data_IF_870921651080
#
_entry.id   IF_870921651080
#
_cell.length_a   1.000
_cell.length_b   1.000
_cell.length_c   1.000
_cell.angle_alpha   90.00
_cell.angle_beta   90.00
_cell.angle_gamma   90.00
#
_symmetry.space_group_name_H-M   'P 1'
#
loop_
_entity.id
_entity.type
_entity.pdbx_description
1 polymer ?
#
# COMPACT_ATOMS: atom_id res chain seq x y z
N UNK A 1 14.48 -2.03 15.55
CA UNK A 1 14.80 -1.69 14.54
C UNK A 1 16.10 -1.36 14.83
N UNK A 2 16.90 -0.24 15.51
CA UNK A 2 18.14 0.82 15.94
C UNK A 2 19.34 -0.13 15.50
N UNK A 3 19.28 -1.59 15.82
CA UNK A 3 20.69 -2.53 14.93
C UNK A 3 20.37 -3.22 13.76
N UNK A 4 19.12 -3.68 13.83
CA UNK A 4 18.80 -4.58 12.40
C UNK A 4 18.82 -4.39 10.96
N UNK A 5 18.23 -2.62 11.38
CA UNK A 5 18.42 -1.95 10.08
C UNK A 5 19.32 -1.61 9.35
N UNK A 6 20.21 -0.64 10.31
CA UNK A 6 22.05 -0.65 10.04
C UNK A 6 22.71 -1.77 9.58
N UNK A 7 22.39 -3.50 10.17
CA UNK A 7 23.27 -4.59 10.06
C UNK A 7 22.90 -5.11 8.40
N UNK A 8 21.38 -5.47 8.39
CA UNK A 8 20.46 -5.74 6.74
C UNK A 8 21.61 -4.60 5.75
N UNK A 9 21.87 -3.56 5.82
CA UNK A 9 22.11 -2.45 5.05
C UNK A 9 23.66 -2.59 4.43
N UNK A 10 24.25 -3.36 5.65
CA UNK A 10 26.15 -3.73 5.81
C UNK A 10 26.22 -4.64 4.94
N UNK A 11 24.89 -5.55 5.13
CA UNK A 11 24.96 -7.13 4.27
C UNK A 11 24.43 -6.84 2.64
N UNK A 12 24.24 -5.53 2.32
CA UNK A 12 23.97 -5.02 1.43
C UNK A 12 21.87 -5.19 0.56
N UNK A 13 21.74 -5.18 2.36
CA UNK A 13 20.04 -6.07 2.34
C UNK A 13 19.33 -4.46 2.48
N UNK A 14 18.61 -4.17 1.38
CA UNK A 14 18.08 -2.85 2.15
C UNK A 14 16.50 -2.93 1.93
N UNK A 15 15.66 -2.31 2.20
CA UNK A 15 14.14 -1.60 2.12
C UNK A 15 14.24 -0.48 0.90
N UNK A 16 13.50 -0.49 0.34
CA UNK A 16 13.13 0.91 -0.64
C UNK A 16 11.64 1.22 -0.46
N UNK A 17 11.83 2.40 -0.44
CA UNK A 17 10.25 3.36 -0.63
C UNK A 17 10.55 3.34 -2.35
N UNK A 18 9.32 3.25 -2.44
CA UNK A 18 8.87 3.61 -3.95
C UNK A 18 9.13 4.62 -4.94
N UNK A 19 9.78 5.53 -4.49
CA UNK A 19 10.51 6.87 -5.11
C UNK A 19 11.99 6.37 -5.48
N UNK A 20 12.57 5.35 -4.57
CA UNK A 20 13.82 5.19 -4.60
C UNK A 20 14.25 3.82 -5.41
N UNK A 21 12.95 3.28 -6.45
CA UNK A 21 12.74 2.56 -7.14
C UNK A 21 13.67 2.98 -8.49
N UNK A 22 14.59 1.77 -9.51
CA UNK A 22 14.95 2.08 -10.89
C UNK A 22 13.53 1.82 -11.65
N UNK A 23 13.86 2.23 -12.84
CA UNK A 23 12.74 2.29 -14.10
C UNK A 23 12.57 0.09 -13.88
N UNK A 24 13.51 -0.38 -14.32
CA UNK A 24 13.31 -2.12 -13.98
C UNK A 24 12.35 -2.45 -12.83
N UNK A 25 13.06 -2.10 -11.83
CA UNK A 25 12.29 -2.20 -10.52
C UNK A 25 10.72 -1.82 -10.51
N UNK A 26 10.14 -0.49 -10.65
CA UNK A 26 9.39 -0.19 -10.82
C UNK A 26 8.58 -1.15 -11.68
N UNK A 27 8.49 -0.92 -12.73
CA UNK A 27 7.95 -1.82 -13.84
C UNK A 27 8.17 -3.77 -13.19
N UNK A 28 8.30 -4.29 -12.24
CA UNK A 28 8.41 -5.27 -11.58
C UNK A 28 7.38 -5.13 -10.73
N UNK A 29 7.52 -4.29 -9.83
CA UNK A 29 6.39 -4.21 -8.85
C UNK A 29 4.78 -3.60 -8.98
N UNK A 30 4.79 -3.39 -10.08
CA UNK A 30 3.40 -3.01 -10.98
C UNK A 30 2.95 -4.09 -11.24
N UNK A 31 3.70 -4.79 -12.32
CA UNK A 31 3.79 -6.05 -12.71
C UNK A 31 2.86 -6.98 -11.86
N UNK A 32 3.79 -7.50 -10.60
CA UNK A 32 3.54 -8.04 -9.59
C UNK A 32 2.26 -7.72 -8.50
N UNK A 33 2.27 -6.38 -8.63
CA UNK A 33 0.66 -5.66 -8.03
C UNK A 33 -0.50 -5.79 -8.98
N UNK A 34 -0.16 -5.77 -9.81
CA UNK A 34 -1.28 -6.50 -11.02
C UNK A 34 -2.08 -7.36 -10.63
N UNK A 35 -1.10 -8.24 -11.20
CA UNK A 35 -0.88 -9.71 -11.43
C UNK A 35 -1.39 -10.74 -9.48
N UNK A 36 -0.68 -10.36 -8.62
CA UNK A 36 -0.47 -10.54 -7.32
C UNK A 36 -1.33 -9.79 -6.29
N UNK A 37 -1.34 -8.77 -6.22
CA UNK A 37 -1.58 -8.18 -5.12
C UNK A 37 -3.16 -7.66 -5.56
N UNK A 38 -3.36 -7.12 -6.61
CA UNK A 38 -4.64 -6.47 -7.23
C UNK A 38 -6.05 -6.93 -6.61
N UNK A 39 -5.52 -8.46 -7.42
CA UNK A 39 -6.90 -9.46 -7.75
C UNK A 39 -7.75 -10.34 -6.02
N UNK A 40 -6.71 -10.18 -4.44
CA UNK A 40 -6.97 -10.54 -3.25
C UNK A 40 -7.47 -8.95 -3.09
N UNK A 41 -7.19 -8.02 -2.85
CA UNK A 41 -7.47 -6.82 -2.28
C UNK A 41 -9.20 -6.41 -2.73
N UNK A 42 -9.46 -6.67 -1.37
CA UNK A 42 -11.84 -6.31 -1.59
C UNK A 42 -11.75 -4.74 -1.17
N UNK A 43 -11.71 -4.00 -2.43
CA UNK A 43 -12.22 -2.68 -1.94
C UNK A 43 -13.22 -2.05 -1.46
N UNK A 44 -13.66 -1.52 -0.20
CA UNK A 44 -14.56 -0.95 0.75
C UNK A 44 -14.80 0.19 0.34
N UNK A 45 -16.26 0.27 -0.16
CA UNK A 45 -16.60 1.98 0.11
C UNK A 45 -17.12 2.37 0.95
N UNK A 46 -16.43 3.61 1.86
CA UNK A 46 -17.62 4.01 3.15
C UNK A 46 -17.95 5.15 2.81
N UNK A 47 -19.13 5.00 3.20
CA UNK A 47 -20.22 6.10 3.36
C UNK A 47 -20.88 6.79 4.23
N UNK A 48 -21.56 7.46 4.83
CA UNK A 48 -22.97 8.01 5.39
C UNK A 48 -23.71 6.86 5.59
N UNK A 49 -24.42 6.55 4.53
CA UNK A 49 -25.53 5.61 4.27
C UNK A 49 -25.94 4.59 4.67
N UNK A 50 -24.54 3.61 5.13
CA UNK A 50 -24.70 2.06 5.97
C UNK A 50 -23.16 2.55 6.95
N UNK A 51 -23.78 1.37 7.65
CA UNK A 51 -22.32 0.93 9.02
C UNK A 51 -21.11 0.77 8.47
N UNK A 52 -20.15 1.41 9.09
CA UNK A 52 -19.05 1.27 8.83
C UNK A 52 -18.71 -0.60 8.96
N UNK A 53 -17.89 -0.80 7.70
CA UNK A 53 -17.65 -2.18 7.69
C UNK A 53 -16.65 -2.75 9.21
N UNK A 54 -16.86 -4.41 9.27
CA UNK A 54 -16.11 -4.75 10.43
C UNK A 54 -14.94 -5.11 9.93
N UNK A 55 -13.87 -4.69 10.57
CA UNK A 55 -12.22 -4.70 10.03
C UNK A 55 -11.97 -6.10 10.82
N UNK A 56 -11.62 -6.87 10.48
CA UNK A 56 -10.76 -8.35 10.69
C UNK A 56 -9.81 -7.55 11.81
N UNK A 57 -9.40 -8.57 13.27
CA UNK A 57 -8.43 -8.10 14.61
C UNK A 57 -7.29 -8.33 13.87
N UNK A 58 -6.07 -7.78 13.86
CA UNK A 58 -4.71 -7.61 13.57
C UNK A 58 -4.34 -7.76 11.90
N UNK A 59 -5.42 -7.50 11.39
CA UNK A 59 -5.13 -7.34 9.99
C UNK A 59 -4.63 -5.74 9.59
N UNK A 60 -3.88 -5.78 8.39
CA UNK A 60 -3.23 -4.28 7.51
C UNK A 60 -4.90 -3.55 7.35
N UNK A 61 -4.83 -2.75 7.55
CA UNK A 61 -5.93 -1.99 6.18
C UNK A 61 -5.21 -0.69 5.56
N UNK A 62 -5.30 -0.39 4.40
CA UNK A 62 -5.62 0.92 3.79
C UNK A 62 -6.61 1.92 3.83
N UNK A 63 -6.67 2.67 4.89
CA UNK A 63 -7.96 3.97 3.88
C UNK A 63 -7.08 4.70 3.23
N UNK A 64 -7.93 5.11 2.25
CA UNK A 64 -8.03 6.18 0.78
C UNK A 64 -8.86 6.80 1.00
N UNK A 65 -8.87 8.17 1.05
CA UNK A 65 -9.39 9.33 0.62
C UNK A 65 -9.60 9.65 -1.12
N UNK A 66 -11.08 9.70 -1.53
CA UNK A 66 -10.94 10.28 -2.94
C UNK A 66 -11.20 11.53 -2.79
N UNK A 67 -11.15 12.59 -4.16
CA UNK A 67 -11.13 13.65 -3.97
C UNK A 67 -11.79 13.84 -5.42
N UNK A 68 -12.60 14.54 -5.97
CA UNK A 68 -13.14 14.71 -7.73
C UNK A 68 -11.84 16.30 -7.71
N UNK A 69 -12.06 16.07 -9.11
CA UNK A 69 -10.96 17.31 -9.76
C UNK A 69 -11.57 18.12 -9.10
N UNK A 70 -12.60 18.81 -8.96
CA UNK A 70 -13.21 19.95 -7.95
C UNK A 70 -12.68 19.94 -6.62
N UNK A 71 -12.40 19.03 -6.47
CA UNK A 71 -12.05 18.77 -4.63
C UNK A 71 -13.55 19.33 -3.68
N UNK A 72 -14.07 18.41 -4.22
CA UNK A 72 -15.30 17.97 -3.66
C UNK A 72 -15.37 16.74 -2.88
N UNK A 73 -15.66 16.91 -1.46
CA UNK A 73 -15.73 15.55 -0.81
C UNK A 73 -16.73 15.05 -1.02
N UNK A 74 -16.45 13.37 -1.39
CA UNK A 74 -17.70 12.11 -1.16
C UNK A 74 -17.73 11.31 0.10
#
# INVERSE_FOLDING_TARGET
>A
NRSIIPSLRSAGIVFKEADELDGDQKAFVEEYFKKVVFPVLTPMAVDTSRPFPMLANKSLNIAVRLTNAENEEF
#
